data_IF_430785128537
#
_entry.id   IF_430785128537
#
_cell.length_a   1.000
_cell.length_b   1.000
_cell.length_c   1.000
_cell.angle_alpha   90.00
_cell.angle_beta   90.00
_cell.angle_gamma   90.00
#
_symmetry.space_group_name_H-M   'P 1'
#
loop_
_entity.id
_entity.type
_entity.pdbx_description
1 polymer ?
#
# COMPACT_ATOMS: atom_id res chain seq x y z
N UNK A 1 -9.11 25.94 -3.16
CA UNK A 1 -8.30 25.39 -1.96
C UNK A 1 -7.05 24.79 -2.58
N UNK A 2 -5.69 25.11 -2.05
CA UNK A 2 -4.86 24.19 -2.56
C UNK A 2 -5.08 22.42 -2.35
N UNK A 3 -4.68 22.03 -3.70
CA UNK A 3 -4.91 20.70 -3.74
C UNK A 3 -3.36 19.89 -3.79
N UNK A 4 -2.80 19.27 -3.44
CA UNK A 4 -2.08 18.46 -3.52
C UNK A 4 -2.32 16.80 -4.42
N UNK A 5 -1.65 16.84 -5.19
CA UNK A 5 -1.98 15.27 -5.67
C UNK A 5 -0.42 14.46 -5.24
N UNK A 6 -1.34 12.75 -4.62
CA UNK A 6 -0.04 12.25 -4.24
C UNK A 6 -0.08 11.04 -5.33
N UNK A 7 0.89 10.72 -5.61
CA UNK A 7 1.31 9.85 -5.88
C UNK A 7 2.06 8.21 -4.99
N UNK A 8 1.36 7.35 -5.29
CA UNK A 8 1.64 6.28 -4.15
C UNK A 8 2.30 4.74 -5.15
N UNK A 9 3.73 4.91 -5.24
CA UNK A 9 4.28 3.78 -5.58
C UNK A 9 4.16 2.24 -4.69
N UNK A 10 3.97 1.27 -4.89
CA UNK A 10 3.56 -0.19 -4.52
C UNK A 10 3.26 -0.94 -4.92
N UNK A 11 3.52 -2.34 -4.25
CA UNK A 11 3.01 -3.18 -4.94
C UNK A 11 2.01 -4.07 -3.31
N UNK A 12 1.22 -5.05 -3.83
CA UNK A 12 -0.09 -6.17 -2.90
C UNK A 12 0.90 -6.96 -1.82
N UNK A 13 2.11 -7.41 -2.07
CA UNK A 13 3.26 -7.76 -2.07
C UNK A 13 4.11 -7.57 -0.61
N UNK A 14 4.19 -5.94 -0.87
CA UNK A 14 5.15 -5.61 -0.31
C UNK A 14 4.79 -5.64 0.91
N UNK A 15 5.70 -5.86 2.14
CA UNK A 15 5.45 -5.69 3.37
C UNK A 15 6.21 -4.61 4.36
N UNK A 16 6.60 -4.03 3.39
CA UNK A 16 6.77 -2.51 3.56
C UNK A 16 5.71 -1.96 3.49
N UNK A 17 5.29 -1.56 2.80
CA UNK A 17 4.35 -0.91 1.94
C UNK A 17 3.09 -1.19 2.80
N UNK A 18 2.88 -2.25 3.32
CA UNK A 18 1.30 -2.69 4.08
C UNK A 18 1.95 -2.27 5.44
N UNK A 19 3.11 -2.53 6.35
CA UNK A 19 3.43 -1.69 7.29
C UNK A 19 3.23 -0.35 7.59
N UNK A 20 3.61 0.45 6.21
CA UNK A 20 3.21 1.97 5.68
C UNK A 20 2.04 2.24 5.93
N UNK A 21 0.96 1.61 5.64
CA UNK A 21 -0.63 1.79 5.83
C UNK A 21 -0.86 3.31 7.21
N UNK A 22 -0.26 2.86 8.03
CA UNK A 22 -0.67 3.56 9.16
C UNK A 22 -0.11 5.24 8.89
N UNK A 23 1.18 5.57 8.03
CA UNK A 23 1.12 6.86 7.61
C UNK A 23 0.29 7.34 5.97
N UNK A 24 -0.07 6.30 5.24
CA UNK A 24 -1.18 6.56 4.42
C UNK A 24 -2.55 7.01 5.19
N UNK A 25 -2.96 6.35 6.49
CA UNK A 25 -4.53 6.57 7.20
C UNK A 25 -4.18 8.00 7.33
N UNK A 26 -2.61 8.47 8.03
CA UNK A 26 -2.69 9.72 8.95
C UNK A 26 -2.46 10.78 7.81
N UNK A 27 -2.05 10.84 6.54
CA UNK A 27 -1.96 11.63 5.75
C UNK A 27 -3.87 11.78 5.29
N UNK A 28 -4.28 10.77 4.82
CA UNK A 28 -5.89 10.92 4.13
C UNK A 28 -6.46 11.23 5.71
N UNK A 29 -6.35 11.50 6.75
CA UNK A 29 -6.94 11.84 8.07
C UNK A 29 -6.67 13.30 8.22
N UNK A 30 -5.34 13.62 8.31
CA UNK A 30 -5.34 15.31 8.34
C UNK A 30 -5.33 16.30 7.50
N UNK A 31 -4.77 15.67 6.24
CA UNK A 31 -5.63 16.30 5.09
C UNK A 31 -6.55 16.27 4.45
N UNK A 32 -7.49 14.66 4.45
CA UNK A 32 -9.14 14.79 3.40
C UNK A 32 -8.54 14.96 1.74
N UNK A 33 -9.73 15.72 1.57
CA UNK A 33 -10.05 15.69 -0.12
C UNK A 33 -9.18 17.08 -0.32
N UNK A 34 -8.23 17.84 -0.02
CA UNK A 34 -6.64 18.09 -0.34
C UNK A 34 -5.86 17.56 -0.80
N UNK A 35 -5.54 16.36 -0.91
CA UNK A 35 -4.84 15.20 -1.15
C UNK A 35 -5.39 14.73 -2.43
N UNK A 36 -4.99 14.72 -3.60
CA UNK A 36 -5.72 14.22 -4.95
C UNK A 36 -4.49 12.66 -4.89
N UNK A 37 -5.26 11.50 -4.62
CA UNK A 37 -4.56 10.36 -4.37
C UNK A 37 -4.43 9.34 -5.74
N UNK A 38 -3.50 8.99 -6.24
CA UNK A 38 -3.41 7.86 -7.59
C UNK A 38 -2.57 6.76 -7.26
N UNK A 39 -2.49 5.58 -7.24
CA UNK A 39 -1.44 4.36 -7.22
C UNK A 39 -0.97 4.10 -8.46
N UNK A 40 0.56 3.65 -7.94
CA UNK A 40 1.00 3.39 -9.46
C UNK A 40 1.90 1.87 -8.96
N UNK A 41 1.54 1.17 -9.48
CA UNK A 41 2.36 -0.34 -8.89
C UNK A 41 3.64 -0.58 -9.76
N UNK A 42 4.43 -1.40 -8.70
CA UNK A 42 5.87 -1.41 -9.18
C UNK A 42 6.45 -2.83 -9.72
N UNK A 43 5.00 -3.54 -9.78
CA UNK A 43 5.33 -5.10 -9.55
C UNK A 43 6.69 -5.26 -9.78
N UNK A 44 6.63 -5.83 -8.37
CA UNK A 44 7.73 -6.73 -7.32
C UNK A 44 8.18 -7.97 -7.94
N UNK A 45 7.06 -8.75 -7.98
CA UNK A 45 7.67 -10.72 -8.34
C UNK A 45 6.38 -10.85 -9.58
N UNK A 46 7.60 -11.09 -10.55
CA UNK A 46 6.68 -12.09 -12.20
C UNK A 46 5.79 -13.07 -11.52
N UNK A 47 6.56 -13.60 -11.20
CA UNK A 47 5.52 -15.27 -10.50
C UNK A 47 6.55 -16.23 -9.49
N UNK A 48 5.87 -16.99 -9.22
CA UNK A 48 6.86 -18.18 -8.37
C UNK A 48 7.98 -18.21 -8.58
N UNK A 49 8.17 -18.75 -9.82
CA UNK A 49 9.57 -19.07 -10.23
C UNK A 49 10.49 -18.02 -10.04
N UNK A 50 10.52 -17.16 -10.22
CA UNK A 50 11.29 -15.51 -10.00
C UNK A 50 11.94 -15.16 -8.88
N UNK A 51 10.55 -15.81 -7.86
CA UNK A 51 10.83 -15.47 -6.27
C UNK A 51 11.70 -16.53 -5.81
N UNK A 52 11.41 -17.98 -6.79
CA UNK A 52 12.34 -19.09 -6.36
C UNK A 52 13.95 -18.88 -6.68
N UNK A 53 13.95 -18.42 -7.60
CA UNK A 53 15.33 -17.70 -8.19
C UNK A 53 16.01 -16.85 -7.46
N UNK A 54 15.65 -16.21 -6.49
CA UNK A 54 16.30 -15.14 -6.17
C UNK A 54 16.29 -15.65 -4.50
N UNK A 55 15.80 -17.16 -4.37
CA UNK A 55 16.41 -17.38 -2.98
C UNK A 55 15.52 -17.61 -1.83
N UNK A 56 13.89 -17.23 -2.70
CA UNK A 56 13.02 -17.02 -1.45
C UNK A 56 11.68 -18.15 -1.96
N UNK A 57 12.19 -19.43 -0.77
CA UNK A 57 11.75 -20.57 -0.55
C UNK A 57 9.98 -20.06 0.07
N UNK A 58 9.60 -21.40 0.29
CA UNK A 58 8.32 -21.19 1.46
C UNK A 58 8.92 -20.75 2.84
N UNK A 59 9.93 -21.29 3.20
CA UNK A 59 10.03 -21.64 4.54
C UNK A 59 10.66 -19.65 4.77
N UNK A 60 11.63 -19.34 3.98
CA UNK A 60 12.33 -18.20 4.12
C UNK A 60 11.42 -16.95 3.73
N UNK A 61 10.21 -17.19 2.51
CA UNK A 61 9.40 -15.95 2.99
C UNK A 61 8.64 -15.88 4.02
N UNK A 62 8.53 -17.10 4.49
CA UNK A 62 7.38 -16.92 6.40
C UNK A 62 8.77 -16.40 7.24
N UNK A 63 9.87 -17.05 7.24
CA UNK A 63 10.59 -16.14 7.93
C UNK A 63 11.21 -14.58 7.90
N UNK A 64 11.22 -14.33 6.87
CA UNK A 64 11.24 -12.76 6.32
C UNK A 64 10.37 -12.21 6.88
N UNK A 65 9.03 -12.69 6.24
CA UNK A 65 7.48 -11.73 6.64
C UNK A 65 7.59 -11.77 8.15
N UNK A 66 7.97 -12.62 9.05
CA UNK A 66 7.69 -12.16 10.57
C UNK A 66 8.60 -10.83 10.92
N UNK A 67 9.79 -11.08 10.72
CA UNK A 67 10.82 -9.90 10.85
C UNK A 67 10.06 -8.75 10.88
N UNK A 68 8.84 -8.35 9.86
CA UNK A 68 7.99 -7.07 10.01
C UNK A 68 7.18 -7.05 11.07
N UNK A 69 6.74 -8.06 11.79
CA UNK A 69 5.68 -8.14 13.05
C UNK A 69 6.32 -6.68 14.03
N UNK A 70 7.76 -5.97 14.22
CA UNK A 70 8.13 -5.19 14.34
C UNK A 70 7.38 -3.68 14.27
N UNK A 71 6.34 -3.60 13.20
CA UNK A 71 5.93 -2.69 12.58
C UNK A 71 4.32 -2.53 12.93
N UNK A 72 3.96 -3.58 13.83
CA UNK A 72 2.79 -3.99 14.81
C UNK A 72 1.54 -4.26 13.34
N UNK A 73 1.59 -4.26 12.08
CA UNK A 73 0.54 -4.51 11.25
C UNK A 73 0.17 -5.74 11.36
N UNK A 74 -0.76 -6.80 11.60
CA UNK A 74 -1.52 -7.77 11.66
C UNK A 74 -0.57 -8.66 10.18
N UNK A 75 0.43 -9.67 10.67
CA UNK A 75 0.98 -10.40 9.49
C UNK A 75 0.88 -12.29 10.01
N UNK A 76 0.99 -12.93 9.02
CA UNK A 76 0.29 -14.24 9.34
C UNK A 76 1.85 -14.76 10.32
N UNK A 77 1.53 -15.64 10.59
CA UNK A 77 2.28 -16.64 11.67
C UNK A 77 2.83 -17.85 11.02
N UNK A 78 2.82 -18.40 10.39
CA UNK A 78 2.52 -19.69 9.02
C UNK A 78 3.62 -19.81 9.16
N UNK A 79 4.22 -21.06 8.92
CA UNK A 79 5.44 -21.60 9.03
C UNK A 79 6.00 -21.91 8.05
N UNK A 80 5.33 -21.71 7.00
CA UNK A 80 5.50 -21.61 5.58
C UNK A 80 4.46 -20.79 4.72
N UNK A 81 4.77 -20.25 3.44
CA UNK A 81 4.38 -19.59 2.97
C UNK A 81 4.86 -19.72 1.24
N UNK A 82 3.94 -20.43 0.54
CA UNK A 82 4.39 -20.74 -0.80
C UNK A 82 4.81 -19.36 -1.86
N UNK A 83 5.94 -19.67 -2.38
CA UNK A 83 6.34 -18.19 -3.05
C UNK A 83 5.00 -17.65 -4.31
N UNK A 84 4.45 -16.80 -4.29
CA UNK A 84 4.00 -16.28 -5.42
C UNK A 84 4.02 -14.74 -6.23
N UNK A 85 3.49 -14.77 -7.12
CA UNK A 85 3.80 -13.80 -8.02
C UNK A 85 2.50 -12.71 -7.83
N UNK A 86 2.89 -11.35 -7.72
CA UNK A 86 2.79 -10.18 -7.44
C UNK A 86 1.76 -9.36 -8.69
N UNK A 87 1.89 -9.56 -9.80
CA UNK A 87 2.09 -8.99 -11.68
C UNK A 87 0.20 -9.08 -11.47
N UNK A 88 -0.25 -10.12 -11.24
CA UNK A 88 -1.69 -10.73 -11.04
C UNK A 88 -2.16 -9.64 -10.39
N UNK A 89 -2.03 -9.88 -9.25
CA UNK A 89 -2.41 -8.91 -8.13
C UNK A 89 -2.49 -7.57 -8.72
N UNK A 90 -1.87 -6.95 -9.07
CA UNK A 90 -1.64 -5.53 -9.60
C UNK A 90 -2.00 -5.05 -10.82
N UNK A 91 -2.63 -5.96 -11.70
CA UNK A 91 -3.24 -6.01 -13.45
C UNK A 91 -4.53 -6.19 -12.82
N UNK A 92 -4.92 -6.66 -11.69
CA UNK A 92 -6.30 -6.76 -10.88
C UNK A 92 -6.75 -5.19 -10.62
N UNK A 93 -6.12 -4.44 -9.58
CA UNK A 93 -5.59 -3.20 -9.28
C UNK A 93 -5.95 -1.87 -10.45
N UNK A 94 -5.05 -2.32 -11.37
CA UNK A 94 -5.06 -1.54 -12.65
C UNK A 94 -6.16 -1.58 -13.57
N UNK A 95 -6.76 -2.76 -13.10
CA UNK A 95 -8.28 -2.97 -14.21
C UNK A 95 -9.45 -2.57 -13.33
N UNK A 96 -9.42 -2.48 -11.67
CA UNK A 96 -10.36 -2.07 -10.76
C UNK A 96 -10.34 -0.32 -11.16
N UNK A 97 -9.56 0.38 -11.15
CA UNK A 97 -9.11 1.92 -11.25
C UNK A 97 -9.63 2.77 -11.83
N UNK A 98 -10.10 2.12 -13.51
CA UNK A 98 -10.14 2.55 -14.56
C UNK A 98 -11.62 2.76 -14.35
N UNK A 99 -12.24 2.11 -13.94
CA UNK A 99 -13.77 2.25 -13.57
C UNK A 99 -14.17 2.97 -11.62
N UNK A 100 -13.70 2.18 -11.27
CA UNK A 100 -13.72 2.82 -9.43
C UNK A 100 -11.72 3.06 -8.96
N UNK A 101 -11.71 4.17 -8.70
CA UNK A 101 -10.19 4.10 -8.05
C UNK A 101 -10.55 3.68 -6.88
N UNK A 102 -11.68 4.55 -6.01
CA UNK A 102 -12.01 4.10 -4.71
C UNK A 102 -11.85 2.24 -4.23
N UNK A 103 -12.42 1.71 -5.43
CA UNK A 103 -12.58 0.04 -5.27
C UNK A 103 -10.81 -0.37 -5.25
N UNK A 104 -10.34 0.64 -6.66
CA UNK A 104 -8.88 -0.25 -7.00
C UNK A 104 -8.29 0.03 -5.32
N UNK A 105 -8.24 0.63 -4.47
CA UNK A 105 -7.91 0.85 -3.13
C UNK A 105 -8.03 0.39 -2.00
N UNK A 106 -9.48 -0.16 -2.08
CA UNK A 106 -10.25 -1.44 -1.24
C UNK A 106 -9.83 -2.51 -1.91
N UNK A 107 -9.38 -3.04 -3.18
CA UNK A 107 -8.72 -4.38 -3.51
C UNK A 107 -7.37 -4.25 -3.62
N UNK A 108 -6.98 -3.43 -3.24
CA UNK A 108 -5.34 -3.47 -3.09
C UNK A 108 -5.33 -3.30 -1.56
N UNK A 109 -5.92 -3.10 -0.58
CA UNK A 109 -5.85 -3.66 0.90
C UNK A 109 -6.34 -4.98 1.05
N UNK A 110 -7.28 -5.31 0.28
CA UNK A 110 -7.84 -6.98 0.25
C UNK A 110 -6.72 -7.57 0.13
N UNK A 111 -5.60 -7.61 -1.47
CA UNK A 111 -4.86 -8.04 -1.50
C UNK A 111 -3.50 -8.16 -0.67
N UNK A 112 -3.36 -7.36 0.13
CA UNK A 112 -2.14 -7.21 1.20
C UNK A 112 -2.56 -7.94 2.03
N UNK A 113 -3.65 -7.99 2.74
CA UNK A 113 -4.60 -8.51 3.98
C UNK A 113 -4.01 -10.27 3.42
N UNK A 114 -4.83 -10.09 2.49
CA UNK A 114 -4.79 -11.87 1.88
C UNK A 114 -3.29 -12.42 1.68
N UNK A 115 -2.87 -12.13 0.92
CA UNK A 115 -0.94 -12.05 0.82
C UNK A 115 0.03 -11.97 2.18
N UNK A 116 -0.52 -10.90 3.24
CA UNK A 116 0.93 -10.63 3.94
C UNK A 116 -0.11 -11.29 5.57
N UNK A 117 -1.23 -11.24 5.78
CA UNK A 117 -2.06 -11.75 7.28
C UNK A 117 -2.44 -12.86 6.89
N UNK A 118 -3.25 -13.39 5.62
CA UNK A 118 -3.90 -14.31 5.92
C UNK A 118 -2.57 -15.73 5.11
N UNK A 119 -2.00 -14.88 4.44
CA UNK A 119 -0.56 -16.03 3.93
C UNK A 119 -0.97 -16.72 2.53
N UNK A 120 -2.15 -16.23 2.17
CA UNK A 120 -2.44 -16.28 0.81
C UNK A 120 -1.99 -16.27 -0.39
N UNK A 121 -1.80 -17.04 -1.25
CA UNK A 121 -0.82 -16.90 -2.74
C UNK A 121 -1.74 -15.91 -3.84
N UNK A 122 -1.80 -14.57 -3.92
CA UNK A 122 -2.02 -13.66 -4.80
C UNK A 122 -2.00 -13.76 -5.86
N UNK A 123 -1.57 -14.66 -6.61
CA UNK A 123 -1.53 -15.07 -7.70
C UNK A 123 -2.52 -15.98 -8.30
N UNK A 124 -3.28 -16.86 -7.20
CA UNK A 124 -4.36 -17.26 -7.13
C UNK A 124 -5.73 -17.04 -7.87
N UNK A 125 -5.94 -17.66 -9.02
CA UNK A 125 -7.70 -16.67 -9.32
C UNK A 125 -8.49 -16.71 -8.42
N UNK A 126 -8.95 -17.74 -7.28
CA UNK A 126 -9.72 -18.10 -6.36
C UNK A 126 -9.66 -16.68 -5.09
N UNK A 127 -8.43 -16.42 -5.04
CA UNK A 127 -7.69 -15.44 -3.90
C UNK A 127 -7.97 -14.29 -4.62
N UNK A 128 -7.82 -14.04 -5.69
CA UNK A 128 -8.21 -12.52 -6.62
C UNK A 128 -9.40 -12.55 -6.56
N UNK A 129 -10.22 -13.62 -6.56
CA UNK A 129 -12.17 -13.15 -6.80
C UNK A 129 -11.98 -13.06 -5.24
N UNK A 130 -12.39 -13.45 -4.14
CA UNK A 130 -12.24 -13.32 -3.10
C UNK A 130 -11.77 -12.00 -2.41
N UNK A 131 -10.97 -11.42 -2.91
CA UNK A 131 -10.48 -10.25 -2.93
C UNK A 131 -11.21 -9.02 -3.32
N UNK A 132 -11.46 -9.07 -4.67
CA UNK A 132 -12.75 -8.65 -5.11
C UNK A 132 -14.31 -8.22 -4.31
N UNK A 133 -14.78 -9.25 -3.99
CA UNK A 133 -15.86 -9.70 -3.14
C UNK A 133 -15.60 -8.59 -2.37
N UNK A 134 -14.59 -8.72 -1.32
CA UNK A 134 -14.29 -8.76 0.10
C UNK A 134 -14.02 -6.40 -0.46
N UNK A 135 -13.67 -6.66 -1.03
CA UNK A 135 -13.61 -4.57 -1.57
C UNK A 135 -14.55 -4.47 -2.34
N UNK A 136 -15.96 -5.16 -2.84
CA UNK A 136 -17.24 -4.42 -3.07
C UNK A 136 -17.20 -4.59 -4.40
N UNK A 137 -16.34 -4.86 -5.14
CA UNK A 137 -16.09 -5.48 -7.00
C UNK A 137 -16.96 -6.56 -7.00
N UNK A 138 -17.20 -6.86 -8.26
CA UNK A 138 -17.81 -7.72 -8.99
C UNK A 138 -16.37 -8.86 -9.46
N UNK A 139 -16.14 -9.67 -9.31
CA UNK A 139 -14.74 -10.74 -9.80
C UNK A 139 -14.68 -10.79 -11.36
N UNK A 140 -15.73 -11.31 -11.86
CA UNK A 140 -15.92 -12.17 -13.05
C UNK A 140 -15.71 -10.94 -14.73
N UNK A 141 -16.09 -9.68 -14.35
CA UNK A 141 -15.55 -8.56 -14.96
C UNK A 141 -14.08 -8.44 -14.90
N UNK A 142 -13.47 -8.25 -14.00
CA UNK A 142 -11.97 -7.79 -13.43
C UNK A 142 -10.84 -8.98 -13.49
N UNK A 143 -11.65 -10.30 -13.20
CA UNK A 143 -10.51 -11.28 -13.98
C UNK A 143 -10.53 -11.27 -15.08
N UNK A 144 -11.53 -11.29 -16.18
CA UNK A 144 -11.55 -11.09 -17.46
C UNK A 144 -10.24 -10.44 -18.28
N UNK A 145 -10.45 -9.04 -17.58
CA UNK A 145 -9.33 -7.62 -18.03
C UNK A 145 -8.11 -8.25 -17.34
N UNK A 146 -7.82 -9.26 -16.88
CA UNK A 146 -6.35 -9.40 -16.37
C UNK A 146 -5.62 -9.54 -18.14
N UNK A 147 -5.98 -9.62 -18.60
CA UNK A 147 -5.61 -10.86 -20.31
C UNK A 147 -5.43 -9.57 -21.30
N UNK A 148 -6.17 -8.22 -21.01
CA UNK A 148 -6.85 -6.64 -22.02
C UNK A 148 -5.63 -6.44 -22.07
N UNK A 149 -5.11 -6.56 -23.56
CA UNK A 149 -3.76 -5.44 -24.11
C UNK A 149 -4.00 -4.10 -23.33
N UNK A 150 -5.53 -3.07 -22.74
CA UNK A 150 -5.43 -2.24 -21.98
C UNK A 150 -4.77 -2.57 -20.88
N UNK A 151 -5.28 -3.26 -19.82
CA UNK A 151 -4.48 -3.68 -18.50
C UNK A 151 -2.95 -4.01 -18.58
N UNK A 152 -2.78 -4.47 -19.52
CA UNK A 152 -1.09 -4.56 -19.34
C UNK A 152 0.04 -3.52 -19.93
N UNK A 153 -0.83 -2.78 -20.70
CA UNK A 153 -0.31 -0.96 -21.26
C UNK A 153 0.05 -0.25 -19.92
N UNK A 154 -1.35 -0.34 -19.15
CA UNK A 154 -1.64 0.62 -17.82
C UNK A 154 -0.89 0.27 -16.70
N UNK A 155 -0.40 -1.09 -17.15
CA UNK A 155 0.06 -1.91 -15.59
C UNK A 155 2.19 -1.88 -15.91
N UNK A 156 2.48 -1.48 -17.18
CA UNK A 156 3.45 -1.74 -17.58
C UNK A 156 3.77 -0.16 -17.30
N UNK A 157 2.99 0.78 -17.71
CA UNK A 157 3.56 2.08 -17.35
C UNK A 157 3.36 2.74 -15.72
N UNK A 158 2.58 2.14 -15.21
CA UNK A 158 3.00 2.34 -13.63
C UNK A 158 4.71 1.57 -13.23
N UNK A 159 5.18 0.40 -13.90
CA UNK A 159 6.29 0.05 -13.94
C UNK A 159 7.08 0.77 -14.65
N UNK A 160 6.66 1.08 -15.62
CA UNK A 160 8.19 2.19 -16.24
C UNK A 160 8.32 3.59 -15.17
N UNK A 161 7.42 3.70 -14.96
CA UNK A 161 7.49 4.95 -14.26
C UNK A 161 8.01 5.03 -12.95
N UNK A 162 8.05 3.40 -12.40
CA UNK A 162 7.95 3.48 -10.99
C UNK A 162 9.73 3.25 -10.92
N UNK A 163 10.64 2.75 -12.25
CA UNK A 163 11.88 3.36 -12.56
C UNK A 163 12.75 4.10 -13.30
N UNK A 164 11.55 5.64 -12.92
CA UNK A 164 12.48 6.32 -13.27
C UNK A 164 12.16 7.47 -11.96
N UNK A 165 12.81 7.31 -10.82
CA UNK A 165 12.79 8.43 -10.01
C UNK A 165 13.59 9.57 -9.74
N UNK A 166 13.11 10.58 -9.71
CA UNK A 166 13.35 12.28 -9.88
C UNK A 166 14.77 12.10 -8.91
N UNK A 167 15.33 13.42 -8.87
CA UNK A 167 16.69 13.91 -8.54
C UNK A 167 16.67 13.72 -6.76
N UNK A 168 15.58 14.22 -6.03
CA UNK A 168 15.51 14.08 -4.65
C UNK A 168 15.30 12.70 -4.37
N UNK A 169 14.86 11.42 -5.03
CA UNK A 169 14.77 9.88 -4.60
C UNK A 169 16.23 9.65 -4.69
N UNK A 170 16.40 10.17 -6.12
CA UNK A 170 18.55 9.69 -6.14
C UNK A 170 19.32 9.88 -5.16
N UNK A 171 18.93 11.08 -4.68
CA UNK A 171 19.71 11.68 -3.39
C UNK A 171 19.79 10.61 -1.98
N UNK A 172 18.35 9.95 -2.50
CA UNK A 172 18.57 9.37 -1.01
C UNK A 172 18.78 7.67 -1.36
N UNK A 173 19.56 7.57 -2.61
CA UNK A 173 19.89 6.09 -3.35
C UNK A 173 19.59 4.82 -2.33
N UNK A 174 19.64 4.84 -1.35
CA UNK A 174 19.66 4.08 -0.02
C UNK A 174 18.35 3.41 -0.07
N UNK A 175 17.65 4.07 -0.14
CA UNK A 175 16.40 3.72 0.04
C UNK A 175 15.23 3.39 -1.62
N UNK A 176 16.11 3.38 -2.54
CA UNK A 176 15.71 2.94 -4.19
C UNK A 176 16.88 1.45 -3.86
N UNK A 177 16.01 0.71 -5.20
CA UNK A 177 16.39 -0.47 -5.70
C UNK A 177 17.00 -0.48 -7.12
N UNK A 178 17.82 -1.31 -7.58
CA UNK A 178 18.77 -1.69 -8.63
C UNK A 178 16.97 -1.90 -9.62
N UNK A 179 17.04 -1.73 -11.33
CA UNK A 179 16.31 -2.46 -12.26
C UNK A 179 16.68 -3.61 -12.71
N UNK A 180 15.83 -4.29 -12.34
CA UNK A 180 15.92 -5.97 -12.75
C UNK A 180 16.57 -6.11 -13.98
N UNK A 181 17.95 -6.74 -14.03
CA UNK A 181 18.33 -7.26 -14.84
C UNK A 181 17.56 -7.53 -16.35
N UNK A 182 16.06 -8.40 -16.23
CA UNK A 182 15.33 -8.75 -17.18
C UNK A 182 14.15 -7.73 -17.28
N UNK A 183 14.20 -6.28 -17.32
CA UNK A 183 13.31 -5.68 -17.53
C UNK A 183 13.44 -5.18 -18.57
N UNK A 184 12.14 -5.09 -19.08
CA UNK A 184 12.35 -5.11 -20.65
C UNK A 184 11.35 -3.60 -21.21
N UNK A 185 11.06 -3.02 -20.30
CA UNK A 185 10.10 -1.89 -20.43
C UNK A 185 11.21 -0.90 -20.67
N UNK A 186 10.39 0.19 -20.56
CA UNK A 186 11.23 2.03 -19.82
C UNK A 186 11.92 1.83 -19.16
N UNK A 187 13.17 2.57 -18.75
CA UNK A 187 13.89 3.19 -17.17
C UNK A 187 14.03 4.42 -17.38
N UNK A 188 14.47 4.99 -16.51
CA UNK A 188 15.50 6.08 -16.18
C UNK A 188 16.85 6.01 -16.33
N UNK A 189 17.74 6.59 -16.66
CA UNK A 189 19.58 6.46 -16.94
C UNK A 189 20.28 6.00 -16.08
N UNK A 190 19.19 6.24 -14.53
CA UNK A 190 20.04 6.04 -12.90
C UNK A 190 20.33 4.05 -13.13
N UNK A 191 19.51 3.62 -13.85
CA UNK A 191 19.22 2.50 -13.61
C UNK A 191 19.20 2.12 -11.78
N UNK A 192 18.23 2.68 -11.32
CA UNK A 192 17.46 2.71 -10.42
C UNK A 192 15.74 2.56 -10.25
N UNK A 193 15.45 2.07 -9.61
CA UNK A 193 13.34 2.46 -9.13
C UNK A 193 13.09 2.64 -8.01
N UNK A 194 11.84 3.55 -8.00
CA UNK A 194 11.27 3.21 -6.74
C UNK A 194 11.25 1.97 -5.51
N UNK A 195 11.47 1.85 -4.46
CA UNK A 195 10.60 1.05 -4.12
C UNK A 195 9.50 1.13 -3.02
N UNK A 196 8.97 0.10 -2.22
CA UNK A 196 7.17 0.17 -1.74
C UNK A 196 7.48 0.79 -0.37
N UNK A 197 6.39 1.43 -0.10
CA UNK A 197 5.94 2.20 -0.99
C UNK A 197 7.27 3.42 -1.40
N UNK A 198 6.61 4.40 -1.97
CA UNK A 198 7.06 5.74 -2.25
C UNK A 198 6.03 6.48 -2.57
N UNK A 199 6.00 8.19 -2.04
CA UNK A 199 5.34 8.78 -2.05
C UNK A 199 5.50 10.17 -3.06
N UNK A 200 5.31 10.49 -4.07
CA UNK A 200 5.62 11.69 -5.10
C UNK A 200 4.35 12.80 -4.60
N UNK A 201 4.46 13.58 -4.08
CA UNK A 201 4.11 14.50 -3.90
C UNK A 201 3.79 16.15 -4.73
N UNK A 202 2.80 16.05 -6.16
CA UNK A 202 2.82 17.52 -6.78
C UNK A 202 1.68 18.74 -6.31
N UNK A 203 2.22 19.91 -5.94
CA UNK A 203 1.28 21.32 -5.64
C UNK A 203 0.86 21.38 -7.32
N UNK A 204 -0.87 21.64 -6.79
CA UNK A 204 -1.70 21.62 -8.26
C UNK A 204 -1.79 23.37 -8.06
N UNK A 205 -0.42 23.53 -8.72
CA UNK A 205 -0.29 25.27 -8.96
C UNK A 205 0.20 25.29 -10.68
N UNK A 206 0.46 26.57 -11.06
CA UNK A 206 1.45 26.83 -11.95
C UNK A 206 2.57 26.77 -11.82
N UNK A 207 3.46 26.54 -10.39
CA UNK A 207 5.09 26.25 -10.66
C UNK A 207 5.03 24.49 -10.48
N UNK A 208 3.84 24.03 -9.83
CA UNK A 208 3.77 22.42 -9.97
C UNK A 208 5.37 21.80 -8.95
N UNK A 209 5.51 22.44 -7.75
CA UNK A 209 6.73 21.99 -7.22
C UNK A 209 5.97 20.85 -6.78
N UNK A 210 7.25 19.87 -6.90
CA UNK A 210 6.93 18.60 -6.56
C UNK A 210 8.20 18.10 -5.08
N UNK A 211 7.97 16.87 -4.80
CA UNK A 211 8.50 16.19 -3.03
C UNK A 211 8.97 14.85 -3.72
N UNK A 212 9.64 14.21 -2.98
CA UNK A 212 9.51 12.63 -3.16
C UNK A 212 9.99 12.11 -1.94
N UNK A 213 9.46 11.35 -1.65
CA UNK A 213 9.46 10.49 -0.43
C UNK A 213 9.58 9.00 -0.41
N UNK A 214 11.04 8.43 -0.66
CA UNK A 214 11.61 7.21 -1.63
C UNK A 214 11.41 6.51 -0.20
N UNK A 215 10.79 5.21 -0.14
CA UNK A 215 10.82 3.75 0.71
C UNK A 215 10.24 4.25 1.78
N UNK A 216 10.35 3.33 2.33
CA UNK A 216 9.70 2.88 3.70
C UNK A 216 9.84 4.12 4.72
N UNK A 217 9.42 5.05 5.47
CA UNK A 217 9.87 6.51 5.79
C UNK A 217 8.61 6.74 6.94
N UNK A 218 9.12 7.24 8.44
CA UNK A 218 8.64 7.33 9.37
C UNK A 218 7.50 8.83 9.40
N UNK A 219 6.14 8.64 9.90
CA UNK A 219 5.33 9.78 9.85
C UNK A 219 5.93 10.65 9.57
N UNK A 220 6.91 11.28 10.62
CA UNK A 220 7.63 12.55 10.46
C UNK A 220 8.35 12.91 9.57
N UNK A 221 9.15 11.84 9.28
CA UNK A 221 9.62 12.82 7.56
C UNK A 221 8.51 13.07 6.18
N UNK A 222 7.47 12.38 6.36
CA UNK A 222 6.36 12.38 5.37
C UNK A 222 5.79 13.95 6.09
N UNK A 223 5.48 13.81 7.09
CA UNK A 223 5.22 15.26 7.47
C UNK A 223 5.75 16.29 7.50
N UNK A 224 6.82 16.40 7.69
CA UNK A 224 8.16 17.54 7.37
C UNK A 224 7.87 18.09 5.88
N UNK A 225 7.81 17.00 5.08
CA UNK A 225 8.00 16.96 3.54
C UNK A 225 6.66 18.32 3.05
N UNK A 226 5.31 17.37 3.33
CA UNK A 226 4.01 18.07 3.39
C UNK A 226 4.26 19.36 3.70
N UNK A 227 4.63 19.72 4.84
CA UNK A 227 4.33 20.94 5.30
C UNK A 227 5.43 21.94 4.59
N UNK A 228 6.15 21.07 4.55
CA UNK A 228 7.61 22.57 3.40
C UNK A 228 6.95 22.65 2.06
N UNK A 229 6.03 21.59 1.55
CA UNK A 229 6.05 21.73 0.21
C UNK A 229 4.62 22.38 0.24
N UNK A 230 3.74 22.46 1.11
CA UNK A 230 1.91 23.13 0.54
C UNK A 230 1.96 23.44 2.28
N UNK A 231 2.58 24.25 2.62
CA UNK A 231 2.22 24.88 4.27
C UNK A 231 1.03 25.41 3.97
N UNK A 232 -0.05 25.52 3.50
CA UNK A 232 -1.56 26.16 2.85
C UNK A 232 -2.37 25.32 3.33
N UNK A 233 -1.67 23.82 3.50
CA UNK A 233 -2.78 22.91 3.17
C UNK A 233 -3.66 23.02 5.19
N UNK A 234 -5.04 23.09 5.40
CA UNK A 234 -5.39 22.50 6.72
C UNK A 234 -5.42 21.51 7.20
N UNK A 235 -5.20 21.37 8.22
CA UNK A 235 -4.91 20.21 9.14
C UNK A 235 -5.68 19.71 9.96
N UNK A 236 -6.58 18.85 9.86
CA UNK A 236 -7.77 18.31 10.41
C UNK A 236 -7.18 17.61 12.12
N UNK A 237 -7.55 17.68 13.44
CA UNK A 237 -6.99 17.45 14.51
C UNK A 237 -7.09 16.03 14.58
N UNK A 238 -5.97 15.30 15.36
CA UNK A 238 -6.17 13.74 15.93
C UNK A 238 -7.28 13.48 16.25
N UNK A 239 -8.01 12.44 16.20
CA UNK A 239 -9.09 11.50 16.92
C UNK A 239 -8.89 11.36 18.07
N UNK A 240 -9.64 11.70 18.95
CA UNK A 240 -10.18 11.09 20.26
C UNK A 240 -10.48 9.44 20.64
N UNK A 241 -11.80 9.35 19.53
CA UNK A 241 -12.90 8.70 19.88
C UNK A 241 -11.96 7.47 18.69
N UNK A 242 -12.09 6.39 19.14
CA UNK A 242 -11.82 5.46 17.87
C UNK A 242 -12.67 4.91 17.04
N UNK A 243 -14.34 5.11 17.63
CA UNK A 243 -15.77 5.04 16.54
C UNK A 243 -15.97 6.12 15.67
N UNK A 244 -15.21 7.18 15.93
CA UNK A 244 -15.18 8.33 15.08
C UNK A 244 -14.37 7.67 13.56
N UNK A 245 -13.10 7.01 14.11
CA UNK A 245 -11.96 6.27 13.10
C UNK A 245 -12.77 5.63 12.18
N UNK A 246 -13.10 4.42 13.19
CA UNK A 246 -13.91 3.60 12.34
C UNK A 246 -15.23 3.95 11.46
N UNK A 247 -15.59 4.74 11.98
CA UNK A 247 -16.69 5.01 10.82
C UNK A 247 -16.31 6.49 9.89
N UNK A 248 -15.17 6.78 10.00
CA UNK A 248 -13.78 7.59 8.97
C UNK A 248 -13.63 6.57 7.74
N UNK A 249 -13.20 5.23 8.51
CA UNK A 249 -13.11 4.92 7.17
C UNK A 249 -12.94 3.70 6.42
N UNK A 250 -12.85 3.88 5.21
CA UNK A 250 -13.74 2.82 4.40
C UNK A 250 -13.59 1.50 4.53
N UNK A 251 -12.90 1.05 5.52
CA UNK A 251 -12.33 -0.49 5.53
C UNK A 251 -12.31 -0.47 7.12
N UNK A 252 -11.62 -1.72 7.59
CA UNK A 252 -11.58 -2.19 8.76
C UNK A 252 -10.20 -2.01 8.90
N UNK A 253 -9.76 -0.98 10.10
CA UNK A 253 -8.29 -0.87 10.14
C UNK A 253 -7.74 -1.62 11.74
N UNK A 254 -6.44 -1.97 11.41
CA UNK A 254 -5.56 -2.70 12.20
C UNK A 254 -5.40 -1.41 13.91
N UNK A 255 -5.36 -2.46 14.56
CA UNK A 255 -5.13 -2.08 16.04
C UNK A 255 -3.58 -0.94 15.93
N UNK A 256 -3.11 -1.50 15.29
CA UNK A 256 -1.83 -0.42 14.54
C UNK A 256 -2.08 0.95 14.24
N UNK A 257 -2.94 1.07 13.26
CA UNK A 257 -3.00 2.11 12.26
C UNK A 257 -4.32 2.87 13.09
N UNK A 258 -5.06 2.17 14.08
CA UNK A 258 -5.91 3.22 15.22
C UNK A 258 -4.92 4.20 16.08
N UNK A 259 -4.15 3.23 16.52
CA UNK A 259 -2.99 3.36 17.59
C UNK A 259 -2.16 4.54 17.03
N UNK A 260 -1.75 4.96 15.61
CA UNK A 260 -1.07 5.44 15.00
C UNK A 260 -1.69 7.25 14.61
N UNK A 261 -2.98 6.92 14.50
CA UNK A 261 -4.05 8.03 14.10
C UNK A 261 -4.40 8.77 15.50
N UNK A 262 -4.49 8.01 16.69
CA UNK A 262 -5.32 8.49 17.98
C UNK A 262 -3.72 8.94 18.77
N UNK A 263 -2.66 8.27 18.56
CA UNK A 263 -1.59 9.08 19.22
C UNK A 263 -1.31 7.75 20.37
N UNK A 264 -1.44 7.10 20.88
CA UNK A 264 -1.35 6.02 22.00
C UNK A 264 -0.25 4.84 21.72
N UNK A 265 -0.01 3.93 22.12
CA UNK A 265 0.27 2.47 21.92
C UNK A 265 -0.86 1.59 21.86
N UNK A 266 -0.75 0.50 21.06
CA UNK A 266 -1.50 -0.66 20.51
C UNK A 266 -2.48 -1.06 21.91
N UNK A 267 -1.62 -1.64 22.48
CA UNK A 267 -2.96 -2.03 24.21
C UNK A 267 -3.79 -1.13 24.45
N UNK A 268 -3.02 0.39 24.65
CA UNK A 268 -4.90 1.71 24.96
C UNK A 268 -5.45 1.43 23.96
N UNK A 269 -5.49 1.74 22.64
CA UNK A 269 -6.09 1.50 21.29
C UNK A 269 -6.78 0.10 21.78
N UNK A 270 -6.80 -0.49 21.75
CA UNK A 270 -7.21 -2.21 21.62
C UNK A 270 -8.25 -1.69 22.87
N UNK A 271 -7.70 -1.64 24.40
CA UNK A 271 -8.58 -1.64 25.44
C UNK A 271 -10.07 -0.17 24.92
N UNK A 272 -9.35 1.03 24.59
CA UNK A 272 -10.50 1.67 23.73
C UNK A 272 -11.17 1.48 22.59
N UNK A 273 -10.93 0.38 21.50
CA UNK A 273 -11.73 0.11 20.73
C UNK A 273 -13.03 -1.28 21.17
N UNK A 274 -12.43 -2.00 22.20
CA UNK A 274 -13.55 -2.76 23.30
C UNK A 274 -14.36 -1.65 23.80
N UNK A 275 -13.67 -1.15 24.43
CA UNK A 275 -14.67 0.16 25.16
C UNK A 275 -15.88 0.93 24.62
N UNK A 276 -15.69 1.03 22.74
CA UNK A 276 -16.13 2.00 22.23
C UNK A 276 -16.98 0.88 21.23
N UNK A 277 -17.12 -0.87 21.68
CA UNK A 277 -18.07 -1.76 21.34
C UNK A 277 -17.91 -2.21 19.37
N UNK A 278 -16.56 -1.84 19.40
CA UNK A 278 -15.87 -2.06 17.96
C UNK A 278 -16.00 -3.96 18.54
N UNK A 279 -16.38 -4.88 16.38
CA UNK A 279 -15.74 -6.00 16.81
C UNK A 279 -14.19 -6.41 16.27
N UNK A 280 -13.59 -7.18 17.03
CA UNK A 280 -12.29 -7.21 16.65
C UNK A 280 -12.07 -8.76 15.60
N UNK A 281 -11.78 -8.72 14.37
CA UNK A 281 -12.07 -9.79 13.27
C UNK A 281 -9.80 -10.11 13.79
N UNK A 282 -9.56 -11.47 14.17
CA UNK A 282 -8.13 -11.86 14.55
C UNK A 282 -7.89 -11.92 13.43
N UNK A 283 -6.31 -12.15 13.01
CA UNK A 283 -5.91 -12.76 11.90
C UNK A 283 -4.35 -12.13 12.47
N UNK A 284 -3.89 -13.44 11.80
CA UNK A 284 -1.90 -13.64 11.61
C UNK A 284 -2.22 -13.44 13.17
N UNK A 285 -0.80 -12.26 13.28
CA UNK A 285 -0.36 -11.62 14.63
C UNK A 285 -0.95 -10.89 15.24
N UNK A 286 -2.48 -9.95 14.87
CA UNK A 286 -3.32 -8.83 15.54
C UNK A 286 -4.81 -9.27 14.92
N UNK A 287 -5.08 -8.57 14.54
CA UNK A 287 -6.88 -7.94 14.64
C UNK A 287 -7.22 -7.05 13.10
N UNK A 288 -8.21 -6.42 12.64
CA UNK A 288 -8.98 -5.81 12.11
C UNK A 288 -10.14 -5.36 12.91
N UNK A 289 -10.33 -4.05 12.88
CA UNK A 289 -11.29 -3.83 13.59
C UNK A 289 -12.73 -2.89 12.73
N UNK A 290 -13.86 -3.46 12.76
CA UNK A 290 -15.12 -2.73 12.34
C UNK A 290 -16.18 -2.24 13.98
N UNK A 291 -16.95 -1.35 13.16
CA UNK A 291 -18.12 -1.27 13.97
C UNK A 291 -19.30 -2.43 13.57
N UNK A 292 -19.89 -2.67 14.46
CA UNK A 292 -21.22 -3.38 14.05
C UNK A 292 -22.56 -2.68 13.30
#
# INVERSE_FOLDING_TARGET
MPRVSVVEFTDPACPFAYSAEPVRWKLAWRFGDQLDWSVRLVGLARDAAAQEAKGFDAVRNAEILRDFDRFGMPLSTAERREPAGSWDACRLVVAARRDDEDGAVRLLRALRVAGLAEARPIDNPDVLSDACESAGLSPDPLLERLRDDATERDFRADCDAARTPGPAALAMDHKLADVEDDWDGASGPSGRRYTCPTFVFTVQDDEGAVAEVPGFQPWAAVEAVVANLAPGLERRDWPEDPAEVLRWAPVPLATQELADLMDVDRDEARERLRAAGATEHEVGTDAFWSLA
#
